data_IF_550261625882
#
_entry.id   IF_550261625882
#
_cell.length_a   1.000
_cell.length_b   1.000
_cell.length_c   1.000
_cell.angle_alpha   90.00
_cell.angle_beta   90.00
_cell.angle_gamma   90.00
#
_symmetry.space_group_name_H-M   'P 1'
#
loop_
_entity.id
_entity.type
_entity.pdbx_description
1 polymer ?
#
# COMPACT_ATOMS: atom_id res chain seq x y z
N UNK A 1 -7.79 -9.80 -4.32
CA UNK A 1 -8.00 -8.37 -4.46
C UNK A 1 -9.57 -8.34 -4.72
N UNK A 2 -10.39 -7.41 -4.14
CA UNK A 2 -11.35 -7.34 -4.75
C UNK A 2 -11.53 -5.46 -5.11
N UNK A 3 -12.31 -5.96 -6.53
CA UNK A 3 -12.61 -4.62 -6.90
C UNK A 3 -14.12 -4.46 -7.07
N UNK A 4 -14.72 -3.25 -7.73
CA UNK A 4 -15.63 -2.56 -7.60
C UNK A 4 -15.50 -2.20 -8.92
N UNK A 5 -16.53 -2.48 -10.28
CA UNK A 5 -16.74 -1.63 -11.53
C UNK A 5 -18.60 -0.82 -10.96
N UNK A 6 -18.02 0.40 -11.70
CA UNK A 6 -19.61 1.51 -11.77
C UNK A 6 -19.79 2.30 -12.59
N UNK A 7 -20.41 1.64 -13.96
CA UNK A 7 -20.73 2.73 -15.22
C UNK A 7 -21.97 2.43 -15.68
N UNK A 8 -22.77 3.28 -15.57
CA UNK A 8 -23.92 2.74 -16.61
C UNK A 8 -24.40 2.22 -17.83
N UNK A 9 -23.21 2.37 -18.71
CA UNK A 9 -23.23 1.36 -20.06
C UNK A 9 -22.60 0.18 -19.47
N UNK A 10 -23.65 -0.73 -19.47
CA UNK A 10 -23.11 -2.02 -19.55
C UNK A 10 -22.18 -2.79 -20.56
N UNK A 11 -21.80 -2.51 -21.82
CA UNK A 11 -20.60 -2.63 -22.65
C UNK A 11 -19.60 -2.17 -21.64
N UNK A 12 -19.19 -1.31 -21.33
CA UNK A 12 -17.85 -0.96 -20.47
C UNK A 12 -17.81 -1.56 -19.34
N UNK A 13 -19.05 -1.77 -18.53
CA UNK A 13 -18.62 -3.16 -17.69
C UNK A 13 -18.25 -4.18 -18.05
N UNK A 14 -19.25 -5.23 -19.24
CA UNK A 14 -18.73 -6.30 -19.34
C UNK A 14 -17.08 -6.25 -20.00
N UNK A 15 -16.73 -4.91 -20.51
CA UNK A 15 -15.16 -5.13 -21.26
C UNK A 15 -13.95 -4.76 -19.62
N UNK A 16 -14.52 -3.99 -18.86
CA UNK A 16 -13.61 -4.01 -17.38
C UNK A 16 -13.68 -5.55 -16.95
N UNK A 17 -14.72 -6.60 -16.86
CA UNK A 17 -14.94 -7.62 -16.30
C UNK A 17 -13.80 -8.84 -17.37
N UNK A 18 -13.81 -9.09 -18.61
CA UNK A 18 -13.07 -9.29 -19.44
C UNK A 18 -11.93 -9.29 -18.99
N UNK A 19 -11.19 -7.93 -18.82
CA UNK A 19 -9.55 -7.59 -18.84
C UNK A 19 -9.39 -8.06 -17.34
N UNK A 20 -10.20 -7.80 -16.24
CA UNK A 20 -9.79 -8.85 -14.71
C UNK A 20 -9.87 -10.04 -15.15
N UNK A 21 -10.02 -10.49 -15.34
CA UNK A 21 -10.45 -11.95 -15.57
C UNK A 21 -9.64 -12.54 -16.46
N UNK A 22 -8.93 -12.25 -17.48
CA UNK A 22 -7.24 -12.14 -18.29
C UNK A 22 -6.66 -11.82 -17.79
N UNK A 23 -6.39 -11.54 -15.93
CA UNK A 23 -5.11 -11.22 -14.72
C UNK A 23 -5.25 -12.41 -13.68
N UNK A 24 -5.28 -14.13 -14.23
CA UNK A 24 -5.81 -14.79 -12.89
C UNK A 24 -4.44 -14.99 -12.01
N UNK A 25 -3.55 -14.55 -12.50
CA UNK A 25 -2.46 -14.18 -11.62
C UNK A 25 -2.97 -13.14 -10.16
N UNK A 26 -3.44 -12.34 -10.78
CA UNK A 26 -4.00 -11.25 -9.71
C UNK A 26 -4.61 -11.77 -8.41
N UNK A 27 -5.78 -13.04 -9.00
CA UNK A 27 -6.66 -13.60 -8.20
C UNK A 27 -7.61 -12.06 -8.32
N UNK A 28 -8.42 -11.54 -8.72
CA UNK A 28 -9.37 -10.22 -8.91
C UNK A 28 -10.75 -11.00 -8.72
N UNK A 29 -11.43 -10.83 -7.91
CA UNK A 29 -12.82 -10.50 -7.29
C UNK A 29 -13.46 -9.46 -7.74
N UNK A 30 -14.19 -9.23 -8.47
CA UNK A 30 -15.40 -8.39 -8.94
C UNK A 30 -16.82 -8.04 -9.09
N UNK A 31 -17.14 -7.04 -8.46
CA UNK A 31 -19.14 -6.33 -8.38
C UNK A 31 -19.42 -5.58 -9.78
N UNK A 32 -20.09 -5.35 -10.12
CA UNK A 32 -20.14 -4.83 -11.12
C UNK A 32 -21.86 -3.97 -10.65
N UNK A 33 -21.64 -2.39 -10.75
CA UNK A 33 -22.72 -1.49 -10.32
C UNK A 33 -23.10 -0.48 -11.72
N UNK A 34 -24.22 -0.66 -11.87
CA UNK A 34 -25.41 0.33 -13.34
C UNK A 34 -25.16 1.56 -12.82
N UNK A 35 -25.07 2.04 -11.91
CA UNK A 35 -24.98 3.34 -10.37
C UNK A 35 -24.64 3.60 -9.50
N UNK A 36 -24.10 5.13 -9.73
CA UNK A 36 -23.42 5.31 -7.79
C UNK A 36 -24.54 5.15 -7.04
N UNK A 37 -25.24 5.37 -7.13
CA UNK A 37 -26.39 4.72 -5.56
C UNK A 37 -26.27 3.32 -5.91
N UNK A 38 -26.29 2.70 -6.40
CA UNK A 38 -26.54 1.03 -6.59
C UNK A 38 -25.21 0.97 -5.49
N UNK A 39 -23.88 0.96 -5.96
CA UNK A 39 -22.59 1.01 -5.31
C UNK A 39 -22.24 1.72 -3.91
N UNK A 40 -23.18 2.70 -3.50
CA UNK A 40 -23.21 2.96 -2.62
C UNK A 40 -24.04 2.73 -1.21
N UNK A 41 -25.05 2.16 -2.30
CA UNK A 41 -26.05 1.32 -1.16
C UNK A 41 -25.50 0.11 -0.90
N UNK A 42 -24.64 -0.50 -1.64
CA UNK A 42 -23.99 -1.88 -1.36
C UNK A 42 -23.22 -1.32 0.18
N UNK A 43 -22.43 -0.52 -0.06
CA UNK A 43 -21.28 0.05 1.25
C UNK A 43 -21.66 0.15 2.43
N UNK A 44 -23.50 0.88 2.11
CA UNK A 44 -24.25 1.11 3.35
C UNK A 44 -24.59 -0.60 3.80
N UNK A 45 -24.67 -1.36 2.82
CA UNK A 45 -24.95 -2.55 3.33
C UNK A 45 -23.49 -3.86 3.68
N UNK A 46 -22.75 -2.91 3.92
CA UNK A 46 -21.51 -3.69 4.19
C UNK A 46 -20.34 -4.31 3.57
N UNK A 47 -20.70 -3.94 2.12
CA UNK A 47 -19.49 -4.63 0.95
C UNK A 47 -18.57 -3.14 1.31
N UNK A 48 -16.92 -4.13 0.88
CA UNK A 48 -16.14 -3.45 0.84
C UNK A 48 -15.26 -3.69 -0.23
N UNK A 49 -14.85 -3.09 -0.64
CA UNK A 49 -13.39 -3.06 -2.02
C UNK A 49 -12.06 -2.47 -1.48
N UNK A 50 -10.89 -3.04 -2.48
CA UNK A 50 -9.87 -2.46 -2.31
C UNK A 50 -9.68 -1.74 -3.23
N UNK A 51 -10.34 -1.88 -4.37
CA UNK A 51 -10.20 -0.51 -5.50
C UNK A 51 -11.92 -0.63 -6.17
N UNK A 52 -11.89 1.13 -6.68
CA UNK A 52 -13.23 1.40 -7.34
C UNK A 52 -12.88 1.88 -8.65
N UNK A 53 -13.05 1.15 -9.91
CA UNK A 53 -13.29 1.55 -11.22
C UNK A 53 -14.39 2.05 -11.47
N UNK A 54 -14.72 3.44 -11.40
CA UNK A 54 -15.73 4.43 -11.87
C UNK A 54 -15.62 5.29 -12.83
N UNK A 55 -17.03 5.23 -13.97
CA UNK A 55 -17.00 6.03 -14.52
C UNK A 55 -17.45 7.46 -13.74
N UNK A 56 -16.46 8.52 -14.52
CA UNK A 56 -16.82 10.18 -13.76
C UNK A 56 -18.10 10.66 -14.17
N UNK A 57 -18.50 9.93 -15.56
CA UNK A 57 -20.03 10.64 -15.96
C UNK A 57 -21.30 9.56 -16.56
N UNK A 58 -22.14 9.38 -14.95
CA UNK A 58 -22.92 8.63 -14.75
C UNK A 58 -24.21 9.22 -14.87
N UNK A 59 -25.37 8.63 -15.48
CA UNK A 59 -27.11 8.83 -15.19
C UNK A 59 -27.00 9.03 -13.45
N UNK A 60 -28.08 10.08 -13.20
CA UNK A 60 -28.04 10.50 -11.40
C UNK A 60 -26.52 11.00 -10.74
N UNK A 61 -26.18 9.90 -9.57
CA UNK A 61 -24.67 10.40 -9.04
C UNK A 61 -23.84 10.00 -9.46
N UNK A 62 -23.23 11.11 -10.19
CA UNK A 62 -21.35 10.77 -10.62
C UNK A 62 -20.54 10.25 -10.65
N UNK A 63 -19.21 9.79 -11.37
CA UNK A 63 -18.64 9.13 -10.31
C UNK A 63 -17.64 9.97 -9.55
N UNK A 64 -17.66 11.14 -9.60
CA UNK A 64 -16.70 12.15 -8.25
C UNK A 64 -17.37 11.96 -6.87
N UNK A 65 -18.42 12.25 -7.35
CA UNK A 65 -19.45 12.54 -6.16
C UNK A 65 -19.77 10.92 -5.18
N UNK A 66 -20.14 9.57 -6.44
CA UNK A 66 -20.27 8.50 -5.52
C UNK A 66 -18.88 8.54 -5.02
N UNK A 67 -17.48 8.58 -5.69
CA UNK A 67 -16.34 8.25 -4.86
C UNK A 67 -16.20 9.00 -3.64
N UNK A 68 -16.77 10.42 -3.34
CA UNK A 68 -17.01 11.13 -2.45
C UNK A 68 -17.43 10.84 -1.40
N UNK A 69 -18.77 10.21 -1.41
CA UNK A 69 -19.59 9.34 -0.41
C UNK A 69 -18.86 8.41 -0.16
N UNK A 70 -18.54 7.44 -0.85
CA UNK A 70 -18.12 6.36 -0.26
C UNK A 70 -16.46 6.35 0.76
N UNK A 71 -15.78 7.56 0.27
CA UNK A 71 -14.64 7.89 1.06
C UNK A 71 -14.79 8.58 2.33
N UNK A 72 -16.15 8.67 3.04
CA UNK A 72 -16.79 9.27 4.01
C UNK A 72 -16.78 7.98 4.75
N UNK A 73 -16.71 6.80 3.89
CA UNK A 73 -16.92 5.76 4.87
C UNK A 73 -16.14 4.43 4.73
N UNK A 74 -14.89 4.91 3.92
CA UNK A 74 -13.80 4.22 3.59
C UNK A 74 -12.73 5.29 3.20
N UNK A 75 -11.81 5.51 3.86
CA UNK A 75 -10.88 6.40 3.18
C UNK A 75 -9.68 5.47 2.77
N UNK A 76 -9.59 4.23 3.01
CA UNK A 76 -8.53 3.99 2.05
C UNK A 76 -8.71 3.38 1.05
N UNK A 77 -9.82 3.33 0.56
CA UNK A 77 -10.46 2.69 -0.87
C UNK A 77 -9.46 3.14 -1.99
N UNK A 78 -8.94 2.65 -2.88
CA UNK A 78 -8.32 3.42 -4.28
C UNK A 78 -9.65 3.66 -4.91
N UNK A 79 -8.90 4.83 -5.87
CA UNK A 79 -10.08 5.04 -6.44
C UNK A 79 -9.36 5.43 -8.36
N UNK A 80 -10.02 4.27 -9.07
CA UNK A 80 -9.40 4.82 -10.77
C UNK A 80 -10.73 5.06 -11.78
N UNK A 81 -10.68 6.19 -12.12
CA UNK A 81 -11.50 6.32 -12.99
C UNK A 81 -11.45 6.33 -14.21
N UNK A 82 -12.02 5.80 -14.95
CA UNK A 82 -12.32 4.89 -16.06
C UNK A 82 -13.77 6.00 -16.66
N UNK A 83 -13.01 6.88 -17.84
CA UNK A 83 -13.66 7.59 -18.22
C UNK A 83 -13.22 8.21 -19.88
N UNK A 84 -14.43 8.94 -21.01
CA UNK A 84 -14.48 8.76 -22.19
C UNK A 84 -14.08 10.84 -22.49
N UNK A 85 -13.93 10.92 -20.74
CA UNK A 85 -13.79 12.84 -20.78
C UNK A 85 -12.47 13.18 -19.84
N UNK A 86 -11.33 13.74 -20.79
CA UNK A 86 -9.95 13.98 -19.94
C UNK A 86 -9.97 14.85 -19.64
N UNK A 87 -10.70 15.75 -19.69
CA UNK A 87 -10.70 17.22 -19.62
C UNK A 87 -11.21 17.28 -17.82
N UNK A 88 -11.81 16.27 -16.99
CA UNK A 88 -11.79 16.50 -15.82
C UNK A 88 -11.17 15.89 -15.10
N UNK A 89 -10.13 15.49 -15.40
CA UNK A 89 -8.96 15.19 -14.93
C UNK A 89 -8.16 15.89 -13.47
N UNK A 90 -8.60 17.14 -14.15
CA UNK A 90 -7.71 18.49 -13.31
C UNK A 90 -9.08 18.50 -11.65
N UNK A 91 -9.84 18.26 -11.50
CA UNK A 91 -11.34 18.50 -10.70
C UNK A 91 -11.18 17.53 -9.75
N UNK A 92 -10.74 15.95 -10.45
CA UNK A 92 -10.94 14.34 -9.66
C UNK A 92 -9.63 14.29 -8.75
N UNK A 93 -8.84 15.19 -8.86
CA UNK A 93 -7.59 14.49 -7.75
C UNK A 93 -8.07 15.18 -6.40
N UNK A 94 -8.09 14.14 -5.75
CA UNK A 94 -8.73 14.19 -4.30
C UNK A 94 -7.51 13.15 -3.67
N UNK A 95 -7.37 12.95 -2.22
CA UNK A 95 -6.90 11.77 -1.66
C UNK A 95 -7.54 10.34 -2.44
N UNK A 96 -6.49 9.34 -2.55
CA UNK A 96 -6.36 8.48 -3.04
C UNK A 96 -7.13 7.76 -4.70
N UNK A 97 -7.16 9.07 -5.28
CA UNK A 97 -7.25 8.62 -6.62
C UNK A 97 -6.08 8.56 -7.65
N UNK A 98 -5.83 7.39 -7.98
CA UNK A 98 -4.63 6.52 -8.19
C UNK A 98 -4.21 6.77 -9.30
N UNK A 99 -4.82 6.66 -10.51
CA UNK A 99 -5.15 6.16 -11.78
C UNK A 99 -5.71 7.31 -12.85
N UNK A 100 -6.30 7.42 -14.02
CA UNK A 100 -7.21 7.79 -14.85
C UNK A 100 -6.98 6.50 -16.02
N UNK A 101 -8.09 6.00 -16.69
CA UNK A 101 -8.07 5.09 -17.93
C UNK A 101 -9.28 6.01 -19.06
N UNK A 102 -8.62 6.44 -19.69
CA UNK A 102 -9.22 6.37 -21.18
C UNK A 102 -10.09 5.95 -21.55
N UNK A 103 -11.24 6.05 -21.89
CA UNK A 103 -11.87 4.66 -22.49
C UNK A 103 -11.38 4.77 -24.02
N UNK A 104 -11.05 5.14 -24.65
CA UNK A 104 -10.56 4.85 -25.90
C UNK A 104 -9.33 4.26 -25.91
N UNK A 105 -9.01 4.26 -25.01
CA UNK A 105 -7.35 3.71 -24.49
C UNK A 105 -7.00 2.58 -23.60
N UNK A 106 -8.35 1.96 -23.47
CA UNK A 106 -8.85 0.92 -22.53
C UNK A 106 -7.50 -0.24 -22.45
N UNK A 107 -7.05 -0.72 -24.32
CA UNK A 107 -5.97 -1.82 -23.63
C UNK A 107 -5.02 -1.44 -23.66
N UNK A 108 -4.61 -0.24 -23.42
CA UNK A 108 -3.00 0.18 -22.90
C UNK A 108 -3.07 0.76 -21.67
N UNK A 109 -4.20 1.64 -21.15
CA UNK A 109 -3.98 2.09 -19.94
C UNK A 109 -4.81 1.23 -18.88
N UNK A 110 -5.73 0.43 -18.65
CA UNK A 110 -6.31 -0.12 -17.88
C UNK A 110 -5.46 -1.40 -17.30
N UNK A 111 -4.53 -2.25 -18.05
CA UNK A 111 -3.39 -2.74 -17.55
C UNK A 111 -2.41 -2.43 -16.62
N UNK A 112 -1.68 -0.92 -16.88
CA UNK A 112 -1.33 -0.49 -16.15
C UNK A 112 -1.61 0.08 -15.16
N UNK A 113 -3.12 0.53 -15.02
CA UNK A 113 -3.41 1.09 -14.08
C UNK A 113 -3.71 -0.40 -12.69
N UNK A 114 -4.33 -1.51 -13.27
CA UNK A 114 -4.23 -2.64 -12.61
C UNK A 114 -2.56 -3.04 -11.59
N UNK A 115 -2.20 -3.06 -12.45
CA UNK A 115 -0.87 -2.95 -11.62
C UNK A 115 -0.23 -2.07 -10.94
N UNK A 116 -0.58 -1.13 -11.18
CA UNK A 116 -0.66 0.05 -10.03
C UNK A 116 -0.95 0.16 -9.04
N UNK A 117 -2.79 -0.43 -9.10
CA UNK A 117 -3.14 -0.64 -7.82
C UNK A 117 -3.00 -1.79 -7.18
N UNK A 118 -2.30 -3.18 -7.56
CA UNK A 118 -1.48 -3.97 -7.05
C UNK A 118 -0.82 -3.51 -6.31
N UNK A 119 0.79 -2.79 -6.75
CA UNK A 119 1.45 -2.42 -6.24
C UNK A 119 1.12 -1.31 -5.14
N UNK A 120 0.28 -0.72 -5.04
CA UNK A 120 -0.24 -0.23 -4.10
C UNK A 120 -1.10 -0.93 -2.99
N UNK A 121 -1.75 -1.90 -2.96
CA UNK A 121 -2.28 -2.31 -2.03
C UNK A 121 -1.30 -3.39 -1.76
N UNK A 122 -0.25 -4.09 -2.38
CA UNK A 122 0.83 -4.94 -1.41
C UNK A 122 1.75 -4.02 -0.78
N UNK A 123 1.84 -2.74 -0.87
CA UNK A 123 2.39 -1.52 -0.15
C UNK A 123 2.10 -1.56 1.05
N UNK A 124 0.65 -1.05 1.19
CA UNK A 124 -0.54 -0.93 1.45
C UNK A 124 -0.68 -2.32 2.98
N UNK A 125 -0.23 -3.57 2.43
CA UNK A 125 0.21 -4.88 3.43
C UNK A 125 1.34 -4.59 4.36
N UNK A 126 2.04 -4.02 3.20
CA UNK A 126 3.54 -4.10 4.28
C UNK A 126 3.12 -2.84 5.13
N UNK A 127 2.68 -2.01 5.81
CA UNK A 127 2.72 -1.12 6.74
C UNK A 127 2.06 -1.78 8.38
N UNK A 128 2.81 -0.35 9.60
CA UNK A 128 1.83 -0.37 10.41
C UNK A 128 1.16 0.89 11.09
N UNK A 129 0.49 0.08 12.10
CA UNK A 129 -0.14 1.87 12.78
C UNK A 129 0.38 1.48 13.79
N UNK A 130 0.82 3.21 14.01
CA UNK A 130 1.46 3.35 15.55
C UNK A 130 0.48 4.67 15.79
N UNK A 131 0.62 4.46 17.54
CA UNK A 131 0.31 5.76 18.44
C UNK A 131 1.51 6.49 18.60
N UNK A 132 1.65 7.85 18.19
CA UNK A 132 2.37 8.52 18.47
C UNK A 132 1.69 10.11 18.47
N UNK A 133 1.98 10.66 20.01
CA UNK A 133 1.51 11.31 20.61
C UNK A 133 -0.19 11.92 20.63
N UNK A 134 -0.85 10.99 20.79
CA UNK A 134 -2.64 10.83 20.33
C UNK A 134 -3.20 10.97 19.27
N UNK A 135 -2.25 10.67 18.27
CA UNK A 135 -2.81 10.31 17.06
C UNK A 135 -2.31 8.85 16.60
N UNK A 136 -2.88 8.55 15.77
CA UNK A 136 -2.55 7.68 14.92
C UNK A 136 -1.82 7.76 13.58
N UNK A 137 -0.71 6.96 13.15
CA UNK A 137 0.15 7.02 12.22
C UNK A 137 0.34 5.98 11.62
N UNK A 138 -0.19 5.96 10.41
CA UNK A 138 0.10 4.51 9.25
C UNK A 138 1.51 4.61 8.57
N UNK A 139 2.24 4.10 9.10
CA UNK A 139 3.89 3.48 8.38
C UNK A 139 4.06 2.96 6.94
N UNK A 140 4.32 3.09 6.12
CA UNK A 140 4.33 2.38 4.99
C UNK A 140 5.83 1.33 5.52
N UNK A 141 7.02 0.28 5.53
CA UNK A 141 7.61 -0.57 5.74
C UNK A 141 8.52 0.39 5.08
N UNK A 142 8.70 0.32 3.96
CA UNK A 142 9.52 1.21 2.66
C UNK A 142 10.07 2.74 3.07
N UNK A 143 9.41 2.91 4.54
CA UNK A 143 9.58 4.51 4.53
C UNK A 143 10.39 4.01 5.96
N UNK A 144 10.10 2.87 6.69
CA UNK A 144 11.29 2.73 7.92
C UNK A 144 12.57 2.36 7.49
N UNK A 145 13.52 3.26 7.75
CA UNK A 145 14.80 2.33 7.68
C UNK A 145 15.19 1.79 8.87
N UNK A 146 15.16 1.87 9.84
CA UNK A 146 15.22 1.20 11.07
C UNK A 146 14.39 1.74 12.63
N UNK A 147 14.08 0.92 13.32
CA UNK A 147 13.34 0.91 14.85
C UNK A 147 14.31 0.64 16.00
N UNK A 148 14.43 1.62 17.03
CA UNK A 148 15.55 1.59 18.16
C UNK A 148 14.30 1.92 19.19
N UNK A 149 15.08 0.80 20.46
CA UNK A 149 14.49 1.60 21.64
C UNK A 149 15.04 2.07 22.83
N UNK A 150 14.56 3.05 22.42
CA UNK A 150 14.77 4.50 23.63
C UNK A 150 14.22 4.23 25.10
N UNK A 151 14.33 3.79 25.83
CA UNK A 151 13.68 4.19 27.24
C UNK A 151 12.06 3.38 27.16
N UNK A 152 11.38 3.73 27.52
CA UNK A 152 10.10 3.11 27.14
C UNK A 152 9.55 3.02 25.79
N UNK A 153 10.08 3.83 24.75
CA UNK A 153 9.42 3.97 23.53
C UNK A 153 10.31 3.11 22.03
N UNK A 154 9.83 2.93 21.19
CA UNK A 154 9.76 2.66 19.91
C UNK A 154 10.41 4.00 18.72
N UNK A 155 11.06 4.60 18.08
CA UNK A 155 11.29 5.17 17.76
C UNK A 155 12.04 4.67 16.39
N UNK A 156 10.53 5.04 15.48
CA UNK A 156 10.53 4.45 14.40
C UNK A 156 11.45 5.36 13.03
N UNK A 157 12.59 5.30 12.72
CA UNK A 157 13.38 6.49 11.97
C UNK A 157 13.07 6.40 10.75
N UNK A 158 12.53 6.90 9.81
CA UNK A 158 12.25 8.03 8.55
C UNK A 158 12.84 8.53 8.02
N UNK A 159 13.18 8.98 6.76
CA UNK A 159 13.87 9.94 5.88
C UNK A 159 13.99 11.31 6.74
N UNK A 160 12.65 11.70 6.59
CA UNK A 160 12.28 13.07 7.29
C UNK A 160 11.75 13.13 8.62
N UNK A 161 11.49 12.45 9.57
CA UNK A 161 11.35 12.05 10.78
C UNK A 161 11.11 10.76 11.40
N UNK A 162 11.21 11.09 12.79
CA UNK A 162 11.37 10.02 13.63
C UNK A 162 9.60 9.92 14.76
N UNK A 163 9.35 8.84 14.21
CA UNK A 163 7.91 8.92 15.12
C UNK A 163 8.40 7.97 16.50
N UNK A 164 7.39 7.83 17.53
CA UNK A 164 7.73 7.30 18.98
C UNK A 164 6.39 6.66 18.92
N UNK A 165 6.38 5.31 19.61
CA UNK A 165 5.33 4.75 20.07
C UNK A 165 5.62 3.94 21.06
N UNK A 166 4.79 3.62 22.55
CA UNK A 166 4.97 3.02 23.37
C UNK A 166 4.61 1.45 22.97
N UNK A 167 5.97 0.72 23.18
CA UNK A 167 6.08 -0.67 22.75
C UNK A 167 7.68 -1.22 23.02
N UNK A 168 7.73 -2.48 23.00
CA UNK A 168 8.79 -3.39 23.03
C UNK A 168 8.96 -3.64 21.81
N UNK A 169 10.06 -3.66 21.46
CA UNK A 169 10.72 -4.32 19.96
C UNK A 169 10.24 -6.11 20.16
N UNK A 170 10.46 -6.76 21.08
CA UNK A 170 9.93 -7.86 20.95
C UNK A 170 8.73 -8.06 20.59
N UNK A 171 7.71 -7.28 21.01
CA UNK A 171 5.87 -7.20 20.93
C UNK A 171 6.02 -6.75 19.38
N UNK A 172 7.07 -6.09 18.66
CA UNK A 172 6.48 -5.73 17.63
C UNK A 172 7.09 -6.33 16.31
N UNK A 173 7.99 -6.95 16.62
CA UNK A 173 8.51 -8.22 15.55
C UNK A 173 7.86 -9.37 15.41
N UNK A 174 6.99 -9.74 16.79
CA UNK A 174 5.59 -10.51 16.62
C UNK A 174 4.56 -10.28 15.59
N UNK A 175 4.09 -8.89 15.55
CA UNK A 175 3.36 -8.30 14.37
C UNK A 175 3.83 -8.40 12.66
N UNK A 176 4.96 -7.40 12.94
CA UNK A 176 5.85 -7.44 11.53
C UNK A 176 5.87 -9.18 10.71
N UNK A 177 5.64 -8.25 8.97
CA UNK A 177 5.89 -9.18 8.20
C UNK A 177 7.50 -10.28 8.11
N UNK A 178 7.28 -11.26 8.22
CA UNK A 178 8.24 -11.99 8.59
C UNK A 178 9.54 -11.43 6.79
N UNK A 179 10.99 -11.65 7.26
CA UNK A 179 12.12 -11.24 6.00
C UNK A 179 12.12 -9.76 5.94
N UNK A 180 11.32 -8.87 6.20
CA UNK A 180 11.37 -7.63 6.06
C UNK A 180 12.44 -6.97 7.08
N UNK A 181 11.91 -7.18 8.22
CA UNK A 181 12.92 -6.49 9.42
C UNK A 181 14.14 -8.06 10.37
N UNK A 182 14.66 -7.44 9.67
CA UNK A 182 15.56 -8.43 11.49
C UNK A 182 15.95 -7.57 11.98
N UNK A 183 16.45 -8.30 13.33
CA UNK A 183 17.08 -7.73 14.54
C UNK A 183 18.65 -7.43 14.88
N UNK A 184 19.28 -6.79 14.75
CA UNK A 184 20.49 -6.37 14.92
C UNK A 184 21.46 -6.00 16.33
N UNK A 185 20.66 -5.36 16.85
CA UNK A 185 20.87 -5.60 18.53
C UNK A 185 19.96 -5.29 19.48
N UNK A 186 20.04 -5.91 20.71
CA UNK A 186 18.84 -5.95 21.38
C UNK A 186 17.70 -4.48 21.56
N UNK A 187 18.49 -3.52 21.08
CA UNK A 187 17.86 -2.32 21.17
C UNK A 187 17.77 -1.77 19.70
N UNK A 188 18.02 -2.51 18.60
CA UNK A 188 17.60 -2.45 16.95
C UNK A 188 16.86 -3.20 16.01
N UNK A 189 16.33 -2.46 15.93
CA UNK A 189 15.29 -3.86 14.16
C UNK A 189 15.73 -3.10 12.84
N UNK A 190 16.29 -3.86 12.34
CA UNK A 190 16.47 -2.87 10.78
C UNK A 190 16.17 -3.48 9.76
N UNK A 191 15.25 -2.65 9.04
CA UNK A 191 14.49 -3.17 7.36
C UNK A 191 15.60 -2.97 6.60
N UNK A 192 15.55 -4.28 6.00
CA UNK A 192 16.44 -5.08 5.20
C UNK A 192 15.86 -4.40 3.77
N UNK A 193 15.86 -4.14 3.53
CA UNK A 193 15.52 -3.64 1.90
C UNK A 193 16.49 -1.99 1.86
N UNK A 194 16.68 -1.21 2.99
CA UNK A 194 17.28 -0.31 3.43
C UNK A 194 19.23 -0.59 3.88
N UNK A 195 19.45 -1.65 4.16
CA UNK A 195 20.47 -2.21 3.93
C UNK A 195 21.55 -1.76 2.95
N UNK A 196 22.94 -1.96 2.63
CA UNK A 196 23.48 -1.64 2.04
C UNK A 196 24.74 -2.33 2.40
N UNK A 197 25.14 -2.15 3.70
CA UNK A 197 26.30 -3.55 3.79
C UNK A 197 26.43 -3.98 5.14
N UNK A 198 26.66 -5.44 5.50
CA UNK A 198 26.78 -5.64 6.82
C UNK A 198 28.41 -6.06 7.24
N UNK A 199 28.81 -5.14 8.32
CA UNK A 199 30.36 -4.94 8.19
C UNK A 199 30.20 -6.00 9.53
N UNK A 200 31.66 -5.90 9.94
CA UNK A 200 32.04 -6.84 11.42
C UNK A 200 31.30 -6.57 12.30
N UNK A 201 30.95 -5.58 12.88
CA UNK A 201 30.57 -4.61 13.89
C UNK A 201 29.16 -4.07 13.76
N UNK A 202 28.97 -3.22 12.86
CA UNK A 202 27.86 -2.37 12.27
C UNK A 202 27.18 -2.78 11.33
N UNK A 203 26.34 -2.25 10.58
CA UNK A 203 25.43 -2.28 9.58
C UNK A 203 25.27 -1.04 8.86
N UNK A 204 25.98 -0.54 7.46
CA UNK A 204 25.68 0.91 6.76
C UNK A 204 24.40 0.71 6.06
N UNK A 205 23.57 1.50 5.91
CA UNK A 205 22.38 2.21 5.42
C UNK A 205 22.27 2.32 3.91
N UNK A 206 21.55 2.28 3.08
CA UNK A 206 21.61 3.09 2.02
C UNK A 206 21.69 4.55 1.68
N UNK A 207 20.85 5.21 2.44
CA UNK A 207 21.02 6.72 2.95
C UNK A 207 22.04 6.83 3.85
N UNK A 208 23.35 7.55 3.31
CA UNK A 208 23.80 8.57 3.99
C UNK A 208 24.04 9.41 4.54
N UNK A 209 23.13 9.73 5.25
CA UNK A 209 22.29 10.35 6.10
C UNK A 209 22.04 9.46 7.00
N UNK A 210 21.73 8.51 7.10
CA UNK A 210 21.42 7.88 8.10
C UNK A 210 22.74 7.09 9.20
N UNK A 211 22.83 6.91 10.65
CA UNK A 211 23.86 6.52 11.46
C UNK A 211 24.24 5.11 10.93
N UNK A 212 25.05 4.52 10.81
CA UNK A 212 25.43 2.86 11.39
C UNK A 212 24.78 2.43 12.71
N UNK A 213 23.83 1.10 12.39
CA UNK A 213 23.73 0.74 13.00
C UNK A 213 24.40 -0.50 14.10
N UNK A 214 24.60 -0.59 14.98
CA UNK A 214 25.60 -1.93 15.64
C UNK A 214 25.04 -3.33 15.62
N UNK A 215 25.60 -3.97 15.19
CA UNK A 215 25.39 -5.04 15.18
C UNK A 215 25.85 -6.43 16.16
N UNK A 216 25.37 -6.86 17.15
CA UNK A 216 25.31 -7.40 18.40
C UNK A 216 25.93 -8.70 18.09
N UNK A 217 26.72 -9.12 18.95
CA UNK A 217 27.49 -10.63 18.51
C UNK A 217 26.11 -11.96 18.76
N UNK A 218 25.22 -11.27 19.32
CA UNK A 218 24.42 -12.17 19.74
C UNK A 218 23.44 -12.54 18.25
N UNK A 219 23.33 -11.29 17.72
CA UNK A 219 22.42 -11.22 16.45
C UNK A 219 22.96 -11.79 15.41
N UNK A 220 24.20 -11.54 14.98
CA UNK A 220 24.62 -11.22 13.86
C UNK A 220 24.71 -12.63 13.00
N UNK A 221 24.82 -13.56 13.80
CA UNK A 221 24.73 -14.70 12.67
C UNK A 221 22.90 -15.06 12.11
N UNK A 222 22.09 -14.34 12.75
CA UNK A 222 20.69 -14.65 12.83
C UNK A 222 20.24 -13.77 11.62
N UNK A 223 20.97 -12.24 12.13
CA UNK A 223 21.29 -10.75 10.67
C UNK A 223 21.41 -11.46 9.42
N UNK A 224 22.63 -11.79 9.57
CA UNK A 224 23.19 -12.40 8.25
C UNK A 224 22.53 -13.13 7.64
N UNK A 225 21.88 -14.14 7.86
CA UNK A 225 21.28 -15.01 7.15
C UNK A 225 20.18 -14.70 6.74
N UNK A 226 18.96 -13.47 8.10
CA UNK A 226 18.09 -13.41 6.91
C UNK A 226 18.19 -12.11 5.96
N UNK A 227 19.56 -11.40 5.72
CA UNK A 227 19.48 -10.09 4.88
C UNK A 227 20.03 -11.01 3.59
N UNK A 228 21.14 -12.03 3.80
CA UNK A 228 21.05 -13.11 2.61
C UNK A 228 19.55 -13.67 2.39
N UNK A 229 18.69 -14.85 2.85
CA UNK A 229 17.57 -14.78 2.13
C UNK A 229 16.63 -13.64 1.72
N UNK A 230 17.09 -12.06 1.94
CA UNK A 230 16.21 -11.18 1.48
C UNK A 230 16.26 -10.75 0.15
N UNK A 231 17.94 -10.58 -0.34
CA UNK A 231 18.43 -10.82 -1.19
C UNK A 231 18.35 -11.89 -2.56
N UNK A 232 18.49 -12.90 -2.27
CA UNK A 232 18.13 -14.11 -2.89
C UNK A 232 16.83 -14.00 -3.60
N UNK A 233 15.53 -13.96 -2.32
CA UNK A 233 14.43 -13.32 -2.91
C UNK A 233 14.36 -12.14 -4.08
N UNK A 234 14.63 -11.23 -3.58
CA UNK A 234 14.79 -10.00 -4.29
C UNK A 234 15.92 -10.16 -5.80
N UNK A 235 16.47 -11.18 -6.32
CA UNK A 235 17.20 -11.34 -7.09
C UNK A 235 16.15 -12.50 -8.10
N UNK A 236 14.89 -13.16 -7.12
CA UNK A 236 14.30 -13.99 -7.83
C UNK A 236 14.84 -15.50 -8.35
N UNK A 237 15.22 -15.88 -6.97
CA UNK A 237 16.41 -17.41 -6.91
C UNK A 237 15.51 -17.81 -5.45
#
# INVERSE_FOLDING_TARGET
MRFAICDDEQTAIDLLQDRFDQRPELAIEHDAYTSGEALLAAYKNGARYDALFIDMEMSGMNGIDTANAIREMDDEVIVVYVTSYTRYMKQAFGHNVLDFVEKSQLDTDLPHAIDTVARELARRRLSLSIADNKKTVHLYYDEIFYIESVAHYLEFHTKDTVYRSRSSLSQLENSLTPGIFARAHKGFLVNLEHVRAVNAADITLRDKDMPRIPLGEKYKADFRQAWQRYLERKAGL
#
